data_IF_020351950536
#
_entry.id   IF_020351950536
#
_cell.length_a   1.000
_cell.length_b   1.000
_cell.length_c   1.000
_cell.angle_alpha   90.00
_cell.angle_beta   90.00
_cell.angle_gamma   90.00
#
_symmetry.space_group_name_H-M   'P 1'
#
loop_
_entity.id
_entity.type
_entity.pdbx_description
1 polymer ?
#
# COMPACT_ATOMS: atom_id res chain seq x y z
N UNK A 1 53.97 -39.24 7.06
CA UNK A 1 55.29 -38.26 6.58
C UNK A 1 55.54 -38.25 5.06
N UNK A 2 54.53 -37.07 4.87
CA UNK A 2 54.60 -35.80 4.28
C UNK A 2 54.60 -36.08 2.73
N UNK A 3 53.43 -36.20 1.94
CA UNK A 3 53.32 -35.44 0.21
C UNK A 3 53.18 -34.19 0.06
N UNK A 4 54.20 -33.62 -0.93
CA UNK A 4 53.95 -31.80 -1.23
C UNK A 4 52.66 -31.89 -2.27
N UNK A 5 51.62 -31.11 -1.74
CA UNK A 5 51.27 -30.16 -2.96
C UNK A 5 51.91 -29.38 -3.36
N UNK A 6 51.91 -29.75 -4.97
CA UNK A 6 52.80 -28.44 -5.84
C UNK A 6 51.55 -27.65 -6.43
N UNK A 7 51.52 -26.19 -6.07
CA UNK A 7 51.30 -25.26 -6.67
C UNK A 7 51.18 -25.06 -8.30
N UNK A 8 50.18 -25.22 -9.25
CA UNK A 8 50.48 -25.25 -10.84
C UNK A 8 50.22 -23.87 -10.57
N UNK A 9 51.32 -22.55 -10.83
CA UNK A 9 51.61 -21.28 -11.70
C UNK A 9 51.41 -21.57 -13.07
N UNK A 10 49.84 -20.78 -13.89
CA UNK A 10 49.83 -20.64 -14.93
C UNK A 10 50.44 -19.27 -15.45
N UNK A 11 51.42 -19.30 -16.11
CA UNK A 11 51.49 -18.16 -16.74
C UNK A 11 50.78 -17.45 -17.91
N UNK A 12 50.85 -16.39 -18.31
CA UNK A 12 49.83 -16.14 -19.73
C UNK A 12 50.18 -16.12 -21.43
N UNK A 13 49.12 -15.98 -21.88
CA UNK A 13 48.31 -14.86 -22.29
C UNK A 13 46.91 -15.26 -22.55
N UNK A 14 46.93 -16.54 -22.07
CA UNK A 14 45.19 -17.20 -22.34
C UNK A 14 44.30 -16.54 -21.16
N UNK A 15 44.83 -16.17 -19.97
CA UNK A 15 44.14 -15.09 -19.15
C UNK A 15 43.64 -14.01 -19.32
N UNK A 16 44.24 -13.10 -20.19
CA UNK A 16 43.64 -11.79 -21.01
C UNK A 16 42.76 -12.01 -21.68
N UNK A 17 42.36 -12.85 -22.57
CA UNK A 17 41.42 -13.34 -23.39
C UNK A 17 40.25 -13.67 -22.81
N UNK A 18 40.21 -14.73 -21.94
CA UNK A 18 38.63 -15.08 -20.69
C UNK A 18 38.46 -13.97 -19.95
N UNK A 19 39.40 -13.65 -19.15
CA UNK A 19 38.53 -12.01 -18.78
C UNK A 19 38.16 -11.00 -19.48
N UNK A 20 38.50 -10.80 -20.68
CA UNK A 20 37.72 -9.58 -21.45
C UNK A 20 36.38 -10.57 -22.07
N UNK A 21 36.52 -11.71 -22.40
CA UNK A 21 34.95 -11.91 -23.05
C UNK A 21 34.01 -12.58 -21.33
N UNK A 22 34.17 -12.77 -19.93
CA UNK A 22 33.61 -12.62 -19.01
C UNK A 22 33.82 -11.09 -18.66
N UNK A 23 34.31 -10.34 -18.56
CA UNK A 23 33.89 -8.57 -18.73
C UNK A 23 32.81 -8.09 -19.65
N UNK A 24 32.87 -8.49 -20.99
CA UNK A 24 31.88 -8.20 -21.64
C UNK A 24 30.24 -9.11 -22.20
N UNK A 25 30.75 -10.03 -21.15
CA UNK A 25 29.31 -10.91 -20.60
C UNK A 25 28.61 -9.85 -19.55
N UNK A 26 29.33 -9.54 -18.60
CA UNK A 26 28.60 -8.67 -17.31
C UNK A 26 28.23 -7.42 -18.13
N UNK A 27 28.13 -6.85 -18.87
CA UNK A 27 28.25 -5.65 -19.46
C UNK A 27 26.22 -5.15 -20.33
N UNK A 28 25.61 -6.24 -20.30
CA UNK A 28 24.55 -6.29 -20.64
C UNK A 28 23.99 -7.30 -19.82
N UNK A 29 22.62 -7.01 -18.95
CA UNK A 29 21.48 -6.12 -19.49
C UNK A 29 20.85 -5.71 -17.65
N UNK A 30 21.86 -4.36 -16.94
CA UNK A 30 21.44 -4.07 -15.99
C UNK A 30 21.08 -2.34 -16.56
N UNK A 31 20.02 -2.38 -16.73
CA UNK A 31 18.65 -1.07 -17.03
C UNK A 31 19.34 -0.18 -15.59
N UNK A 32 20.21 0.75 -15.64
CA UNK A 32 20.30 1.96 -15.30
C UNK A 32 19.14 2.31 -13.88
N UNK A 33 19.47 2.91 -12.60
CA UNK A 33 18.42 3.19 -12.06
C UNK A 33 17.27 4.35 -12.23
N UNK A 34 17.66 4.87 -13.45
CA UNK A 34 17.39 6.35 -13.73
C UNK A 34 16.16 5.72 -14.87
N UNK A 35 16.65 4.15 -15.91
CA UNK A 35 15.66 3.55 -16.91
C UNK A 35 15.08 2.56 -15.88
N UNK A 36 15.27 2.07 -14.81
CA UNK A 36 13.68 1.82 -14.08
C UNK A 36 13.20 2.60 -13.22
N UNK A 37 13.34 3.93 -13.45
CA UNK A 37 12.56 4.88 -12.73
C UNK A 37 11.37 5.34 -13.77
N UNK A 38 11.98 5.27 -15.20
CA UNK A 38 11.21 5.24 -16.02
C UNK A 38 10.07 4.03 -16.69
N UNK A 39 10.65 3.42 -15.78
CA UNK A 39 9.86 2.09 -16.07
C UNK A 39 8.48 1.78 -15.31
N UNK A 40 7.31 1.56 -16.05
CA UNK A 40 5.89 1.24 -15.51
C UNK A 40 5.53 0.28 -15.65
N UNK A 41 4.81 0.31 -14.19
CA UNK A 41 3.99 -1.19 -13.93
C UNK A 41 2.76 -1.30 -14.25
N UNK A 42 2.17 -2.12 -14.72
CA UNK A 42 0.59 -2.10 -15.15
C UNK A 42 -0.04 -3.45 -14.84
N UNK A 43 -1.18 -3.34 -14.19
CA UNK A 43 -2.06 -4.35 -13.53
C UNK A 43 -3.20 -3.76 -13.12
N UNK A 44 -4.28 -4.80 -13.23
CA UNK A 44 -5.74 -4.75 -12.29
C UNK A 44 -6.31 -5.33 -11.43
N UNK A 45 -7.03 -4.07 -10.49
CA UNK A 45 -7.23 -4.43 -9.22
C UNK A 45 -8.77 -3.71 -8.90
N UNK A 46 -9.64 -4.93 -8.18
CA UNK A 46 -10.44 -4.24 -8.04
C UNK A 46 -11.52 -3.77 -9.53
N UNK A 47 -11.33 -4.33 -10.56
CA UNK A 47 -11.72 -4.04 -11.89
C UNK A 47 -10.86 -2.43 -12.69
N UNK A 48 -10.29 -2.12 -11.98
CA UNK A 48 -9.27 -0.94 -12.22
C UNK A 48 -8.10 -1.13 -12.70
N UNK A 49 -7.94 -0.57 -14.16
CA UNK A 49 -6.17 -0.79 -14.01
C UNK A 49 -5.08 0.53 -14.13
N UNK A 50 -4.22 0.06 -13.02
CA UNK A 50 -3.39 0.64 -12.89
C UNK A 50 -2.21 1.00 -13.52
N UNK A 51 -1.50 2.19 -13.42
CA UNK A 51 -0.21 2.46 -14.39
C UNK A 51 0.51 3.71 -14.01
N UNK A 52 1.72 2.90 -13.01
CA UNK A 52 2.76 3.21 -11.95
C UNK A 52 3.54 3.90 -12.09
N UNK A 53 4.77 4.49 -12.07
CA UNK A 53 5.93 4.48 -11.90
C UNK A 53 6.77 3.31 -11.42
N UNK A 54 7.24 2.52 -11.42
CA UNK A 54 8.16 1.57 -10.81
C UNK A 54 8.63 2.27 -9.25
N UNK A 55 9.48 3.54 -9.48
CA UNK A 55 9.87 4.03 -8.61
C UNK A 55 8.91 4.31 -7.10
N UNK A 56 7.76 4.57 -7.70
CA UNK A 56 6.89 5.10 -6.58
C UNK A 56 6.20 3.55 -5.46
N UNK A 57 6.52 2.21 -5.93
CA UNK A 57 5.85 0.95 -5.54
C UNK A 57 6.70 0.40 -4.95
N UNK A 58 6.15 0.15 -3.58
CA UNK A 58 6.66 -0.95 -2.91
C UNK A 58 6.30 -2.35 -3.16
N UNK A 59 5.08 -2.41 -3.09
CA UNK A 59 4.44 -4.13 -3.37
C UNK A 59 3.72 -4.10 -4.85
N UNK A 60 4.40 -4.75 -5.42
CA UNK A 60 3.48 -5.01 -6.73
C UNK A 60 2.68 -6.46 -6.83
N UNK A 61 2.09 -7.12 -5.97
CA UNK A 61 1.93 -8.34 -5.59
C UNK A 61 0.57 -8.99 -6.71
N UNK A 62 0.82 -9.77 -7.57
CA UNK A 62 0.19 -10.64 -8.92
C UNK A 62 -0.85 -11.50 -8.19
N UNK A 63 -2.16 -11.85 -8.85
CA UNK A 63 -2.76 -12.66 -8.03
C UNK A 63 -2.77 -13.82 -8.82
N UNK A 64 -1.89 -15.07 -7.84
CA UNK A 64 -1.34 -16.30 -8.78
C UNK A 64 -2.70 -17.26 -8.44
N UNK A 65 -3.88 -16.85 -7.66
CA UNK A 65 -5.44 -17.65 -8.29
C UNK A 65 -6.44 -17.45 -9.12
N UNK A 66 -5.90 -15.89 -9.73
CA UNK A 66 -6.56 -15.77 -10.81
C UNK A 66 -6.13 -16.83 -11.80
N UNK A 67 -7.23 -17.13 -12.42
CA UNK A 67 -7.51 -18.72 -13.70
C UNK A 67 -6.70 -17.83 -15.07
N UNK A 68 -6.24 -18.61 -15.68
CA UNK A 68 -6.00 -18.17 -17.27
C UNK A 68 -6.14 -16.83 -18.07
N UNK A 69 -7.57 -16.37 -16.70
CA UNK A 69 -7.99 -15.33 -17.70
C UNK A 69 -7.21 -13.87 -16.79
N UNK A 70 -6.73 -14.21 -16.09
CA UNK A 70 -6.12 -13.15 -15.27
C UNK A 70 -5.31 -11.92 -15.64
N UNK A 71 -4.61 -12.49 -16.90
CA UNK A 71 -3.71 -11.31 -17.67
C UNK A 71 -5.39 -10.97 -18.88
N UNK A 72 -5.45 -9.47 -18.29
CA UNK A 72 -6.79 -8.61 -18.78
C UNK A 72 -5.37 -7.70 -20.15
N UNK A 73 -6.68 -7.34 -21.10
CA UNK A 73 -6.23 -5.92 -22.11
C UNK A 73 -5.23 -5.15 -21.16
N UNK A 74 -5.64 -5.30 -20.00
CA UNK A 74 -4.94 -3.33 -19.09
C UNK A 74 -3.87 -4.13 -17.75
N UNK A 75 -3.23 -5.38 -18.71
CA UNK A 75 -2.50 -5.98 -17.37
C UNK A 75 -2.92 -7.12 -17.02
N UNK A 76 -1.49 -7.76 -15.56
CA UNK A 76 -2.16 -8.92 -14.86
C UNK A 76 -2.73 -8.38 -13.38
N UNK A 77 -3.86 -9.34 -12.85
CA UNK A 77 -4.92 -9.27 -12.08
C UNK A 77 -3.75 -8.96 -11.03
N UNK A 78 -4.08 -7.99 -9.78
CA UNK A 78 -2.68 -8.04 -8.57
C UNK A 78 -3.64 -8.30 -7.73
N UNK A 79 -3.49 -9.23 -6.76
CA UNK A 79 -4.00 -8.81 -5.13
C UNK A 79 -3.11 -7.83 -4.03
N UNK A 80 -2.45 -7.47 -4.47
CA UNK A 80 -2.14 -6.14 -3.89
C UNK A 80 -1.22 -4.79 -4.40
N UNK A 81 -1.22 -4.00 -4.32
CA UNK A 81 -0.27 -2.82 -4.28
C UNK A 81 -0.51 -1.89 -3.40
N UNK A 82 0.95 -1.79 -3.13
CA UNK A 82 1.32 -0.64 -2.49
C UNK A 82 2.05 0.80 -2.69
N UNK A 83 1.73 1.53 -2.58
CA UNK A 83 2.94 2.95 -2.75
C UNK A 83 3.35 3.57 -1.65
N UNK A 84 4.65 4.13 -1.45
CA UNK A 84 5.41 4.84 -0.57
C UNK A 84 6.19 5.94 -1.08
N UNK A 85 5.24 6.91 -0.23
CA UNK A 85 5.44 8.45 -0.78
C UNK A 85 5.64 9.00 0.58
N UNK A 86 6.71 10.26 0.10
CA UNK A 86 7.06 11.27 1.21
C UNK A 86 6.12 12.53 0.88
N UNK A 87 5.17 12.97 2.09
CA UNK A 87 4.11 13.97 1.75
C UNK A 87 5.05 15.22 2.54
N UNK A 88 4.84 16.36 2.20
CA UNK A 88 3.77 17.28 1.25
C UNK A 88 3.75 16.75 -0.58
N UNK A 89 5.36 16.30 -0.96
CA UNK A 89 5.52 16.43 -2.03
C UNK A 89 5.19 15.11 -3.16
N UNK A 90 4.74 14.41 -2.45
CA UNK A 90 4.35 13.23 -2.61
C UNK A 90 4.94 12.24 -3.60
N UNK A 91 6.57 12.53 -2.76
CA UNK A 91 7.89 11.99 -3.64
C UNK A 91 7.98 10.41 -3.64
N UNK A 92 8.09 9.75 -4.52
CA UNK A 92 8.56 8.63 -4.28
C UNK A 92 9.95 8.08 -3.20
N UNK A 93 9.91 6.68 -2.72
CA UNK A 93 10.79 6.49 -2.63
C UNK A 93 12.34 6.12 -3.17
N UNK A 94 13.51 6.85 -2.64
CA UNK A 94 14.40 6.43 -3.70
C UNK A 94 15.25 6.24 -2.55
N UNK A 95 16.71 5.76 -2.97
CA UNK A 95 18.38 5.15 -2.41
C UNK A 95 18.46 6.18 -1.49
N UNK A 96 18.40 7.41 -2.27
CA UNK A 96 18.93 8.72 -1.30
C UNK A 96 18.18 8.91 -0.09
N UNK A 97 16.86 8.54 0.13
CA UNK A 97 15.83 9.08 1.39
C UNK A 97 15.43 7.89 1.74
N UNK A 98 15.95 6.15 1.44
CA UNK A 98 15.59 5.07 2.02
C UNK A 98 15.57 4.80 3.79
N UNK A 99 16.91 5.29 4.37
CA UNK A 99 16.97 5.77 5.31
C UNK A 99 16.04 6.49 6.20
N UNK A 100 15.86 7.81 5.80
CA UNK A 100 14.97 8.09 6.36
C UNK A 100 13.61 7.67 6.71
N UNK A 101 13.40 7.04 5.55
CA UNK A 101 11.75 6.50 5.70
C UNK A 101 12.43 5.10 6.54
N UNK A 102 13.68 4.32 6.61
CA UNK A 102 13.45 2.94 8.03
C UNK A 102 13.78 3.81 8.90
N UNK A 103 14.21 4.52 9.33
CA UNK A 103 14.49 5.46 10.65
C UNK A 103 12.92 6.09 11.49
N UNK A 104 12.74 6.99 10.44
CA UNK A 104 11.17 7.67 10.73
C UNK A 104 10.10 6.91 10.78
N UNK A 105 9.89 6.11 9.42
CA UNK A 105 8.50 6.01 8.79
C UNK A 105 8.47 4.28 10.09
N UNK A 106 9.14 3.49 9.17
CA UNK A 106 9.70 1.79 9.48
C UNK A 106 10.04 1.63 11.17
N UNK A 107 10.80 2.44 11.65
CA UNK A 107 11.47 1.93 13.20
C UNK A 107 10.75 2.77 14.39
N UNK A 108 9.64 4.04 13.34
CA UNK A 108 8.91 4.32 14.24
C UNK A 108 8.97 5.47 15.61
N UNK A 109 9.88 6.46 14.82
CA UNK A 109 10.01 7.41 15.87
C UNK A 109 10.41 8.93 14.80
N UNK A 110 9.89 9.77 15.70
CA UNK A 110 10.18 11.42 15.46
C UNK A 110 8.92 11.38 14.30
N UNK A 111 9.15 12.78 13.45
CA UNK A 111 8.24 13.32 13.07
C UNK A 111 8.17 12.98 11.45
N UNK A 112 7.80 11.49 11.28
CA UNK A 112 7.39 11.24 9.59
C UNK A 112 6.84 11.80 8.84
N UNK A 113 7.23 11.79 7.90
CA UNK A 113 6.95 12.36 6.12
C UNK A 113 6.09 11.23 5.32
N UNK A 114 6.48 10.50 5.79
CA UNK A 114 6.10 9.18 5.12
C UNK A 114 4.42 8.59 5.08
N UNK A 115 4.03 8.33 3.68
CA UNK A 115 2.63 7.80 3.56
C UNK A 115 3.04 6.40 2.93
N UNK A 116 2.44 5.53 3.26
CA UNK A 116 1.58 4.25 2.53
C UNK A 116 0.41 3.96 2.05
N UNK A 117 0.09 4.08 0.53
CA UNK A 117 -0.86 3.84 -0.01
C UNK A 117 -1.23 2.06 0.08
N UNK A 118 -2.05 1.86 0.86
CA UNK A 118 -1.98 0.23 0.65
C UNK A 118 -3.29 -0.30 -0.34
N UNK A 119 -3.06 -1.29 -1.18
CA UNK A 119 -4.65 -1.43 -1.75
C UNK A 119 -4.53 -2.74 -1.96
N UNK A 120 -5.43 -3.73 -1.35
CA UNK A 120 -5.52 -5.15 -1.34
C UNK A 120 -6.86 -6.00 -1.37
N UNK A 121 -6.90 -6.84 -2.36
CA UNK A 121 -8.89 -7.45 -3.04
C UNK A 121 -9.12 -7.87 -2.05
N UNK A 122 -10.27 -7.67 -1.58
CA UNK A 122 -11.15 -7.99 -0.71
C UNK A 122 -11.75 -9.46 -0.86
N UNK A 123 -11.43 -10.42 -0.11
CA UNK A 123 -12.13 -12.12 -0.37
C UNK A 123 -13.22 -11.88 -0.48
N UNK A 124 -14.15 -13.09 -1.20
CA UNK A 124 -15.34 -13.34 -1.30
C UNK A 124 -16.39 -12.69 -0.10
N UNK A 125 -17.20 -12.22 -0.40
CA UNK A 125 -18.34 -11.86 0.86
C UNK A 125 -17.96 -11.03 1.93
N UNK A 126 -16.43 -10.39 1.75
CA UNK A 126 -15.83 -9.38 2.84
C UNK A 126 -16.53 -7.84 2.83
N UNK A 127 -16.59 -7.25 3.48
CA UNK A 127 -17.21 -6.16 3.73
C UNK A 127 -16.20 -5.21 3.68
N UNK A 128 -15.89 -4.44 2.20
CA UNK A 128 -14.67 -3.24 2.13
C UNK A 128 -15.10 -2.24 2.26
N UNK A 129 -16.26 -1.83 2.63
CA UNK A 129 -17.09 -0.38 2.83
C UNK A 129 -16.48 0.21 4.27
N UNK A 130 -16.78 1.84 4.50
CA UNK A 130 -15.92 2.79 5.53
C UNK A 130 -17.13 1.98 6.49
N UNK A 131 -18.72 2.16 6.38
CA UNK A 131 -18.91 1.69 7.19
C UNK A 131 -19.26 0.14 7.71
N UNK A 132 -18.99 -0.54 7.42
CA UNK A 132 -18.77 -2.03 7.34
C UNK A 132 -17.59 -2.66 8.25
N UNK A 133 -16.16 -1.64 7.81
CA UNK A 133 -15.21 -1.28 8.68
C UNK A 133 -15.55 -0.86 9.48
N UNK A 134 -15.75 0.57 10.04
CA UNK A 134 -16.43 1.22 11.36
C UNK A 134 -17.69 0.08 12.43
N UNK A 135 -18.27 -0.39 12.03
CA UNK A 135 -18.68 -1.18 12.67
C UNK A 135 -18.09 -2.99 12.94
N UNK A 136 -17.20 -2.89 12.40
CA UNK A 136 -15.73 -3.76 12.89
C UNK A 136 -15.12 -3.29 13.68
N UNK A 137 -14.79 -2.56 13.72
CA UNK A 137 -14.13 -1.41 14.46
C UNK A 137 -14.39 -1.53 16.23
N UNK A 138 -15.53 -0.84 15.85
CA UNK A 138 -16.66 -0.59 16.73
C UNK A 138 -17.00 -2.23 17.68
N UNK A 139 -16.84 -3.27 17.30
CA UNK A 139 -17.45 -4.52 17.63
C UNK A 139 -18.88 -4.28 17.85
N UNK A 140 -19.72 -3.86 16.79
CA UNK A 140 -20.87 -4.30 16.36
C UNK A 140 -21.13 -4.72 15.49
N UNK A 141 -20.26 -5.58 14.51
CA UNK A 141 -20.61 -6.83 13.58
C UNK A 141 -20.73 -7.37 14.12
N UNK A 142 -22.09 -8.59 14.04
CA UNK A 142 -22.29 -9.99 14.75
C UNK A 142 -21.48 -10.76 14.39
N UNK A 143 -21.26 -11.15 13.12
CA UNK A 143 -20.64 -12.03 12.62
C UNK A 143 -18.60 -12.01 13.03
N UNK A 144 -18.14 -10.70 13.15
CA UNK A 144 -17.15 -10.67 13.94
C UNK A 144 -17.26 -11.37 15.51
N UNK A 145 -18.05 -11.31 16.04
CA UNK A 145 -17.72 -11.97 17.32
C UNK A 145 -16.77 -11.61 18.29
N UNK A 146 -17.03 -10.36 18.65
CA UNK A 146 -15.76 -10.00 19.73
C UNK A 146 -15.36 -10.69 20.73
N UNK A 147 -14.38 -10.85 20.95
CA UNK A 147 -14.03 -11.80 22.34
C UNK A 147 -14.17 -11.67 23.59
N UNK A 148 -14.23 -10.10 23.48
CA UNK A 148 -14.61 -9.32 24.89
C UNK A 148 -15.34 -7.63 24.58
N UNK A 149 -16.58 -7.60 25.50
CA UNK A 149 -17.00 -6.71 25.33
C UNK A 149 -15.73 -5.10 25.71
N UNK A 150 -15.57 -4.75 24.16
CA UNK A 150 -14.85 -3.77 24.16
C UNK A 150 -15.90 -2.27 24.41
N UNK A 151 -16.02 -1.68 25.36
CA UNK A 151 -16.43 -0.53 25.81
C UNK A 151 -15.92 0.66 25.10
N UNK A 152 -16.31 1.75 24.20
CA UNK A 152 -15.85 2.94 23.59
C UNK A 152 -16.27 4.39 24.69
N UNK A 153 -15.29 4.95 25.15
CA UNK A 153 -15.32 5.90 25.38
C UNK A 153 -16.15 7.31 24.22
N UNK A 154 -17.00 7.85 24.13
CA UNK A 154 -17.48 8.51 22.79
C UNK A 154 -17.04 10.34 23.33
N UNK A 155 -16.26 10.85 21.81
CA UNK A 155 -15.79 12.51 22.34
C UNK A 155 -16.00 13.19 21.12
N UNK A 156 -15.24 14.33 21.15
CA UNK A 156 -15.00 14.90 19.91
C UNK A 156 -13.37 15.63 20.03
N UNK A 157 -12.56 15.60 18.30
CA UNK A 157 -11.50 16.35 18.76
C UNK A 157 -11.82 17.27 17.73
N UNK A 158 -11.37 18.51 18.71
CA UNK A 158 -11.61 20.01 18.03
C UNK A 158 -10.68 20.10 16.96
N UNK A 159 -9.50 19.88 17.55
CA UNK A 159 -8.46 19.94 16.44
C UNK A 159 -8.34 19.08 15.54
N UNK A 160 -8.97 17.50 15.22
CA UNK A 160 -9.25 17.42 14.37
C UNK A 160 -11.00 17.39 13.72
N UNK A 161 -11.94 18.29 14.24
CA UNK A 161 -13.12 18.32 13.41
C UNK A 161 -13.88 17.41 13.45
N UNK A 162 -13.85 15.57 14.20
CA UNK A 162 -14.25 14.43 13.78
C UNK A 162 -14.46 14.32 15.50
N UNK A 163 -15.77 13.23 15.29
CA UNK A 163 -16.13 12.39 16.18
C UNK A 163 -14.83 11.50 16.81
N UNK A 164 -14.63 11.08 18.20
CA UNK A 164 -13.70 10.35 19.17
C UNK A 164 -13.85 8.60 19.45
N UNK A 165 -13.94 7.79 19.07
CA UNK A 165 -14.41 6.74 19.92
C UNK A 165 -13.01 5.80 20.35
N UNK A 166 -12.68 5.94 22.11
CA UNK A 166 -11.46 5.76 22.50
C UNK A 166 -12.40 4.17 22.93
N UNK A 167 -10.93 3.60 22.69
CA UNK A 167 -11.61 2.17 23.57
C UNK A 167 -10.99 2.06 25.02
N UNK A 168 -12.05 1.84 26.02
CA UNK A 168 -12.12 2.02 27.66
C UNK A 168 -11.86 0.26 27.61
N UNK A 169 -9.99 -0.06 28.01
CA UNK A 169 -9.62 -1.02 28.46
C UNK A 169 -8.88 -0.54 29.16
N UNK A 170 -9.16 -1.66 29.88
CA UNK A 170 -8.74 -1.91 31.54
C UNK A 170 -7.55 -2.98 31.40
N UNK A 171 -7.21 -3.80 30.64
CA UNK A 171 -6.09 -4.64 30.23
C UNK A 171 -4.79 -4.41 29.30
N UNK A 172 -3.29 -4.50 29.54
CA UNK A 172 -2.69 -4.80 28.41
C UNK A 172 -2.55 -5.39 27.14
N UNK A 173 -3.80 -5.93 26.89
CA UNK A 173 -3.58 -7.64 26.63
C UNK A 173 -4.38 -7.41 24.71
N UNK A 174 -4.04 -6.48 24.00
CA UNK A 174 -3.76 -6.94 22.26
C UNK A 174 -3.36 -5.72 21.52
N UNK A 175 -3.13 -6.07 20.38
CA UNK A 175 -2.39 -5.03 20.08
C UNK A 175 -3.48 -4.24 18.42
N UNK A 176 -4.55 -5.18 18.37
CA UNK A 176 -5.75 -4.41 17.59
C UNK A 176 -6.53 -3.97 18.01
N UNK A 177 -6.69 -3.66 19.17
CA UNK A 177 -7.91 -3.11 20.64
C UNK A 177 -7.76 -1.78 20.66
N UNK A 178 -6.02 -1.67 20.91
CA UNK A 178 -5.71 -0.04 21.41
C UNK A 178 -5.40 0.71 20.14
N UNK A 179 -6.61 0.60 19.57
CA UNK A 179 -6.77 1.77 18.67
C UNK A 179 -8.15 2.32 18.77
N UNK A 180 -7.78 4.49 18.68
CA UNK A 180 -8.62 5.10 18.93
C UNK A 180 -9.06 5.52 17.58
N UNK A 181 -10.59 5.39 17.44
CA UNK A 181 -11.43 5.16 15.81
C UNK A 181 -11.14 6.71 16.18
N UNK A 182 -11.43 8.05 14.86
CA UNK A 182 -11.78 8.88 14.90
C UNK A 182 -12.96 8.89 13.28
N UNK A 183 -14.16 9.72 13.29
CA UNK A 183 -14.85 9.16 12.02
C UNK A 183 -15.88 10.70 12.46
N UNK A 184 -16.24 11.09 11.00
CA UNK A 184 -16.96 12.59 10.77
C UNK A 184 -18.87 11.51 11.29
N UNK A 185 -19.18 10.35 11.70
CA UNK A 185 -20.37 9.87 12.34
C UNK A 185 -20.04 8.88 12.54
N UNK A 186 -20.08 8.23 14.03
CA UNK A 186 -20.33 7.08 14.75
C UNK A 186 -22.08 6.78 15.14
N UNK A 187 -22.86 7.26 14.53
CA UNK A 187 -23.86 6.53 14.23
C UNK A 187 -24.70 5.34 14.24
N UNK A 188 -25.18 4.75 14.48
CA UNK A 188 -25.54 3.89 13.28
C UNK A 188 -26.56 3.91 12.31
N UNK A 189 -26.22 3.37 11.36
CA UNK A 189 -27.14 3.38 9.93
C UNK A 189 -26.74 4.30 9.10
N UNK A 190 -25.99 5.80 9.41
CA UNK A 190 -25.28 6.10 8.90
C UNK A 190 -23.83 5.79 8.36
N UNK A 191 -24.16 6.38 7.39
CA UNK A 191 -22.45 5.87 6.07
C UNK A 191 -21.55 7.03 6.37
N UNK A 192 -20.14 6.73 7.13
CA UNK A 192 -18.97 7.59 7.71
C UNK A 192 -18.64 8.10 6.40
N UNK A 193 -18.17 9.52 5.99
CA UNK A 193 -17.28 9.47 4.92
C UNK A 193 -15.91 9.57 4.87
N UNK A 194 -15.21 9.26 6.53
CA UNK A 194 -14.07 9.40 6.86
C UNK A 194 -13.95 8.59 8.27
N UNK A 195 -12.81 7.77 8.23
CA UNK A 195 -12.42 6.52 9.39
C UNK A 195 -10.96 6.39 9.40
N UNK A 196 -10.60 6.93 10.95
CA UNK A 196 -8.97 6.87 10.50
C UNK A 196 -9.02 6.04 11.71
N UNK A 197 -7.90 5.02 12.30
CA UNK A 197 -7.52 4.24 13.38
C UNK A 197 -6.62 4.68 13.76
N UNK A 198 -6.13 5.39 15.00
CA UNK A 198 -4.52 5.57 15.19
C UNK A 198 -4.65 4.54 16.51
N UNK A 199 -3.17 3.53 16.32
CA UNK A 199 -2.91 2.78 17.74
C UNK A 199 -2.73 3.83 18.87
N UNK A 200 -2.95 3.43 19.96
CA UNK A 200 -3.18 3.94 21.51
C UNK A 200 -1.94 2.96 22.53
N UNK A 201 -1.82 3.91 23.74
CA UNK A 201 -1.34 2.91 24.95
C UNK A 201 -0.12 3.38 24.91
N UNK A 202 0.04 3.19 26.09
CA UNK A 202 1.74 3.38 26.80
C UNK A 202 2.76 2.58 25.93
N UNK A 203 3.43 1.81 25.55
CA UNK A 203 4.17 1.22 24.57
C UNK A 203 4.09 2.25 23.36
N UNK A 204 3.07 3.20 23.14
CA UNK A 204 3.76 3.45 21.79
C UNK A 204 3.60 5.19 22.09
N UNK A 205 3.88 5.86 22.88
CA UNK A 205 3.98 7.07 23.32
C UNK A 205 5.42 7.80 23.15
N UNK A 206 5.22 9.32 23.04
CA UNK A 206 6.50 9.44 22.12
C UNK A 206 7.85 10.18 23.83
N UNK A 207 8.82 9.88 23.90
CA UNK A 207 9.85 10.05 22.45
C UNK A 207 10.08 8.94 22.15
N UNK A 208 9.74 7.44 22.34
CA UNK A 208 10.32 6.41 21.81
C UNK A 208 9.52 6.02 20.69
N UNK A 209 8.18 6.65 20.30
CA UNK A 209 7.22 5.52 19.21
C UNK A 209 6.40 7.01 18.99
N UNK A 210 6.23 6.54 17.50
CA UNK A 210 5.14 7.76 17.18
C UNK A 210 4.03 6.36 16.63
N UNK A 211 2.80 6.90 17.27
CA UNK A 211 1.71 6.20 16.47
C UNK A 211 1.58 6.18 14.98
N UNK A 212 0.97 4.52 14.79
CA UNK A 212 0.66 4.50 13.11
C UNK A 212 -0.67 4.95 13.04
N UNK A 213 -1.27 5.47 12.16
CA UNK A 213 -2.31 6.17 11.73
C UNK A 213 -2.71 5.29 10.48
N UNK A 214 -4.04 4.78 10.13
CA UNK A 214 -4.63 4.34 8.81
C UNK A 214 -5.66 4.73 8.76
N UNK A 215 -6.24 5.80 7.76
CA UNK A 215 -7.35 6.06 6.94
C UNK A 215 -7.95 5.06 6.07
N UNK A 216 -9.09 4.52 6.28
CA UNK A 216 -10.30 3.74 5.62
C UNK A 216 -10.72 4.91 4.25
N UNK A 217 -10.34 4.27 3.10
CA UNK A 217 -10.80 5.14 1.72
C UNK A 217 -11.98 4.25 0.85
N UNK A 218 -12.83 4.73 0.56
CA UNK A 218 -13.23 4.61 -1.19
C UNK A 218 -12.80 5.23 -1.83
N UNK A 219 -13.41 4.37 -3.00
CA UNK A 219 -12.97 4.45 -4.42
C UNK A 219 -13.71 3.45 -5.27
N UNK A 220 -15.05 4.49 -5.87
CA UNK A 220 -16.09 3.73 -6.52
C UNK A 220 -15.50 2.97 -7.77
N UNK A 221 -14.27 3.09 -8.23
CA UNK A 221 -13.75 2.58 -9.21
C UNK A 221 -12.96 1.53 -9.23
N UNK A 222 -12.57 1.11 -7.55
CA UNK A 222 -11.30 0.41 -6.74
C UNK A 222 -12.99 -0.80 -6.10
N UNK A 223 -13.50 -1.63 -7.01
CA UNK A 223 -14.73 -2.46 -6.48
C UNK A 223 -13.99 -3.94 -5.70
N UNK A 224 -14.47 -3.97 -4.71
CA UNK A 224 -14.01 -5.02 -3.73
C UNK A 224 -12.93 -4.85 -2.78
N UNK A 225 -11.84 -3.68 -2.93
CA UNK A 225 -10.71 -3.73 -2.70
C UNK A 225 -10.05 -2.58 -1.36
N UNK A 226 -9.53 -2.95 -0.29
CA UNK A 226 -9.19 -2.07 0.77
C UNK A 226 -8.63 -1.56 0.37
N UNK A 227 -8.60 0.31 0.09
CA UNK A 227 -8.11 1.08 -0.05
C UNK A 227 -7.45 1.65 1.65
N UNK A 228 -6.19 2.07 2.18
CA UNK A 228 -5.96 2.75 3.22
C UNK A 228 -5.24 3.36 2.76
N UNK A 229 -4.81 4.69 3.29
CA UNK A 229 -3.43 5.33 3.71
C UNK A 229 -2.99 5.00 5.10
N UNK A 230 -1.53 4.94 5.40
CA UNK A 230 -0.96 4.74 6.58
C UNK A 230 0.14 5.41 6.69
N UNK A 231 0.42 6.10 7.71
CA UNK A 231 1.13 7.43 8.55
C UNK A 231 0.85 7.29 9.52
N UNK A 232 1.76 8.27 10.35
CA UNK A 232 2.23 8.60 11.49
C UNK A 232 1.63 9.39 12.52
N UNK A 233 1.28 9.32 13.34
CA UNK A 233 0.17 10.35 14.34
C UNK A 233 0.53 11.64 14.39
N UNK A 234 1.55 12.09 14.15
CA UNK A 234 2.32 13.80 14.03
C UNK A 234 1.95 14.08 12.78
N UNK A 235 1.26 13.10 11.46
CA UNK A 235 0.65 13.98 10.37
C UNK A 235 -1.22 14.16 10.54
N UNK A 236 -1.41 13.56 11.36
CA UNK A 236 -3.08 13.59 12.01
C UNK A 236 -3.96 14.34 11.67
N UNK A 237 -3.04 15.88 12.15
CA UNK A 237 -3.87 17.03 11.98
C UNK A 237 -4.05 17.40 10.02
N UNK A 238 -3.16 17.11 9.43
CA UNK A 238 -3.08 17.40 8.59
C UNK A 238 -3.90 16.15 7.57
N UNK A 239 -5.10 15.24 8.19
CA UNK A 239 -5.11 14.40 7.17
C UNK A 239 -6.26 14.93 6.14
N UNK A 240 -7.18 15.69 6.44
CA UNK A 240 -7.78 16.28 4.91
C UNK A 240 -6.85 16.54 3.84
N UNK A 241 -5.11 17.21 3.94
CA UNK A 241 -4.28 17.37 2.94
C UNK A 241 -3.93 16.08 2.38
N UNK A 242 -4.00 15.38 3.42
CA UNK A 242 -2.91 13.84 2.68
C UNK A 242 -4.30 13.41 1.91
N UNK A 243 -5.43 12.85 2.43
CA UNK A 243 -6.65 12.36 1.39
C UNK A 243 -6.46 13.41 0.59
N UNK A 244 -6.59 14.30 0.05
CA UNK A 244 -6.91 15.21 -0.85
C UNK A 244 -5.35 14.73 -2.09
N UNK A 245 -4.41 15.15 -1.63
CA UNK A 245 -3.44 14.40 -2.30
C UNK A 245 -3.09 13.24 -2.90
N UNK A 246 -3.35 12.01 -1.50
CA UNK A 246 -3.70 11.00 -2.04
C UNK A 246 -4.69 10.78 -3.13
N UNK A 247 -5.81 11.23 -3.30
CA UNK A 247 -6.97 10.79 -3.92
C UNK A 247 -6.56 11.69 -5.37
N UNK A 248 -5.63 12.33 -5.53
CA UNK A 248 -4.58 13.33 -6.64
C UNK A 248 -3.82 12.28 -7.27
N UNK A 249 -3.19 12.18 -6.38
CA UNK A 249 -2.04 10.66 -7.15
C UNK A 249 -2.50 9.39 -7.64
N UNK A 250 -3.72 9.03 -6.80
CA UNK A 250 -4.91 7.97 -7.12
C UNK A 250 -5.43 7.99 -8.62
N UNK A 251 -5.69 9.10 -9.03
CA UNK A 251 -6.18 9.44 -10.36
C UNK A 251 -5.04 9.67 -11.08
N UNK A 252 -3.89 9.91 -11.05
CA UNK A 252 -2.99 9.80 -11.71
C UNK A 252 -2.26 8.64 -12.18
N UNK A 253 -2.62 7.55 -11.52
CA UNK A 253 -2.00 6.34 -11.71
C UNK A 253 -2.83 5.33 -12.13
N UNK A 254 -4.49 5.91 -12.00
CA UNK A 254 -5.30 4.78 -12.63
C UNK A 254 -5.93 5.19 -13.76
N UNK A 255 -6.31 4.11 -14.49
CA UNK A 255 -6.70 4.58 -15.84
C UNK A 255 -7.69 3.94 -16.31
N UNK A 256 -8.55 4.16 -16.99
CA UNK A 256 -9.62 3.26 -17.75
C UNK A 256 -9.21 2.15 -18.57
N UNK A 257 -9.73 1.03 -18.27
CA UNK A 257 -9.25 -0.40 -19.02
C UNK A 257 -10.44 -0.62 -20.29
N UNK A 258 -9.98 -0.21 -21.17
CA UNK A 258 -10.78 -0.85 -22.49
C UNK A 258 -11.76 -1.66 -22.20
N UNK A 259 -13.06 -1.48 -22.13
CA UNK A 259 -13.69 -3.26 -21.93
C UNK A 259 -13.86 -3.65 -23.09
N UNK A 260 -13.27 -5.09 -23.73
CA UNK A 260 -13.57 -5.89 -24.56
C UNK A 260 -15.42 -5.78 -24.95
N UNK A 261 -15.71 -5.40 -25.71
CA UNK A 261 -16.59 -5.23 -26.10
C UNK A 261 -17.62 -4.12 -26.75
N UNK A 262 -17.03 -2.82 -27.31
CA UNK A 262 -17.43 -1.62 -28.41
C UNK A 262 -16.34 -1.51 -29.23
N UNK A 263 -16.04 -2.59 -30.44
CA UNK A 263 -15.61 -1.63 -31.41
C UNK A 263 -17.01 -1.13 -32.21
N UNK A 264 -16.75 -0.19 -33.08
CA UNK A 264 -17.99 0.32 -34.02
C UNK A 264 -18.52 -0.70 -34.73
N UNK A 265 -19.86 -1.14 -34.79
CA UNK A 265 -20.55 -2.17 -35.10
C UNK A 265 -19.72 -2.11 -36.12
N UNK A 266 -18.73 -3.41 -36.99
CA UNK A 266 -19.08 -4.15 -38.22
C UNK A 266 -20.67 -3.98 -38.77
N UNK A 267 -20.66 -3.43 -39.64
CA UNK A 267 -22.13 -3.33 -40.40
C UNK A 267 -21.88 -4.66 -40.90
N UNK A 268 -22.80 -6.10 -40.60
CA UNK A 268 -23.32 -7.31 -41.51
C UNK A 268 -23.70 -6.79 -42.71
N UNK A 269 -23.10 -7.24 -43.68
CA UNK A 269 -23.06 -7.00 -45.17
C UNK A 269 -23.85 -6.41 -45.55
N UNK A 270 -24.17 -6.21 -46.89
CA UNK A 270 -25.00 -7.36 -47.87
C UNK A 270 -24.05 -6.10 -49.04
N UNK A 271 -23.55 -8.22 -50.12
CA UNK A 271 -23.50 -7.97 -51.21
C UNK A 271 -24.53 -8.76 -51.89
N UNK A 272 -25.07 -7.99 -52.38
CA UNK A 272 -25.63 -8.28 -54.03
C UNK A 272 -26.08 -7.25 -55.26
#
# INVERSE_FOLDING_TARGET
>A
MRDRERWIVMDGPARRALMVVLLVSLAGCGRSEAERAKERLTGVIGGTALNARAQAVWIWELDREADSQGITPCGPTLRSATFQLRWPEMAPRTKANRDDYNTHHSGGTGDSQWIEIGMSQGGPGEIVSLQGTRERALGRDPAWGMPYQVSFEFGWDETLGLEMARPSVSEPKSYNWNRINYSDTFAIGATPNVLIRCMTGPQYRPPHWTPLCEATLEDANLKQVHLSIRYRQNLLPHWRDIERDVRQFLRSVQRECPMPGHGPGIAAGTTA
#
